data_IF_042032394455
#
_entry.id   IF_042032394455
#
_cell.length_a   1.000
_cell.length_b   1.000
_cell.length_c   1.000
_cell.angle_alpha   90.00
_cell.angle_beta   90.00
_cell.angle_gamma   90.00
#
_symmetry.space_group_name_H-M   'P 1'
#
loop_
_entity.id
_entity.type
_entity.pdbx_description
1 polymer ?
#
# COMPACT_ATOMS: atom_id res chain seq x y z
N UNK A 1 28.78 -26.68 -58.02
CA UNK A 1 28.19 -26.72 -56.90
C UNK A 1 27.17 -25.97 -56.38
N UNK A 2 25.56 -26.96 -56.39
CA UNK A 2 24.57 -26.38 -56.29
C UNK A 2 24.28 -25.87 -54.78
N UNK A 3 23.83 -25.08 -54.36
CA UNK A 3 23.99 -25.04 -52.68
C UNK A 3 22.32 -25.04 -52.03
N UNK A 4 21.54 -25.93 -52.30
CA UNK A 4 19.96 -26.05 -51.83
C UNK A 4 19.89 -26.00 -50.46
N UNK A 5 18.68 -25.06 -50.37
CA UNK A 5 18.43 -24.07 -49.17
C UNK A 5 17.73 -25.06 -49.37
N UNK A 6 16.84 -25.30 -47.73
CA UNK A 6 16.34 -26.16 -46.52
C UNK A 6 14.72 -25.14 -46.42
N UNK A 7 13.76 -25.03 -46.98
CA UNK A 7 12.27 -24.70 -46.95
C UNK A 7 12.33 -24.75 -45.29
N UNK A 8 12.21 -23.47 -44.99
CA UNK A 8 11.33 -22.94 -43.86
C UNK A 8 9.82 -23.12 -43.50
N UNK A 9 9.54 -24.84 -42.87
CA UNK A 9 8.20 -25.05 -41.95
C UNK A 9 7.45 -23.41 -42.12
N UNK A 10 6.39 -23.24 -42.77
CA UNK A 10 5.34 -21.90 -42.21
C UNK A 10 4.67 -22.33 -41.13
N UNK A 11 5.22 -21.26 -40.28
CA UNK A 11 3.93 -21.00 -38.63
C UNK A 11 2.67 -20.60 -39.27
N UNK A 12 1.87 -21.76 -38.86
CA UNK A 12 0.19 -21.55 -39.09
C UNK A 12 -0.24 -20.73 -37.56
N UNK A 13 -0.36 -19.13 -37.91
CA UNK A 13 -0.89 -18.96 -36.83
C UNK A 13 -2.61 -18.94 -36.71
N UNK A 14 -3.18 -19.83 -35.95
CA UNK A 14 -4.43 -19.84 -35.63
C UNK A 14 -4.93 -18.59 -35.28
N UNK A 15 -5.67 -17.76 -35.74
CA UNK A 15 -6.36 -16.70 -35.55
C UNK A 15 -7.06 -17.27 -34.55
N UNK A 16 -6.95 -16.92 -33.18
CA UNK A 16 -7.97 -17.18 -32.43
C UNK A 16 -9.21 -16.08 -32.15
N UNK A 17 -9.70 -16.13 -32.52
CA UNK A 17 -11.12 -15.23 -32.33
C UNK A 17 -11.61 -15.77 -31.00
N UNK A 18 -11.79 -14.75 -30.47
CA UNK A 18 -12.94 -14.55 -28.77
C UNK A 18 -14.10 -14.12 -29.36
N UNK A 19 -14.78 -15.37 -28.58
CA UNK A 19 -16.46 -15.08 -29.29
C UNK A 19 -16.58 -15.01 -27.44
N UNK A 20 -16.85 -13.96 -27.01
CA UNK A 20 -17.18 -13.21 -26.10
C UNK A 20 -17.78 -11.81 -25.78
N UNK A 21 -19.29 -11.46 -26.20
CA UNK A 21 -19.73 -10.41 -26.33
C UNK A 21 -20.10 -9.94 -25.05
N UNK A 22 -19.39 -9.41 -24.22
CA UNK A 22 -20.12 -8.85 -22.90
C UNK A 22 -20.93 -7.76 -23.00
N UNK A 23 -22.31 -8.32 -22.31
CA UNK A 23 -23.32 -6.81 -22.75
C UNK A 23 -23.61 -6.43 -21.25
N UNK A 24 -23.54 -5.22 -21.43
CA UNK A 24 -23.52 -4.73 -20.09
C UNK A 24 -25.25 -4.61 -19.31
N UNK A 25 -25.29 -4.74 -18.41
CA UNK A 25 -26.46 -4.68 -17.98
C UNK A 25 -26.89 -3.29 -17.89
N UNK A 26 -28.33 -2.96 -18.04
CA UNK A 26 -29.26 -2.34 -18.23
C UNK A 26 -29.65 -1.66 -16.84
N UNK A 27 -29.07 -0.65 -16.54
CA UNK A 27 -29.43 0.14 -14.97
C UNK A 27 -30.76 0.74 -15.05
N UNK A 28 -32.09 0.23 -14.98
CA UNK A 28 -33.28 0.95 -14.60
C UNK A 28 -33.51 2.11 -13.68
N UNK A 29 -32.94 3.38 -14.46
CA UNK A 29 -33.24 4.70 -13.21
C UNK A 29 -34.83 4.52 -13.06
N UNK A 30 -35.05 3.77 -11.49
CA UNK A 30 -36.51 4.49 -11.08
C UNK A 30 -36.52 5.84 -10.75
N UNK A 31 -37.37 6.98 -11.68
CA UNK A 31 -37.87 7.85 -11.18
C UNK A 31 -38.71 7.94 -10.27
N UNK A 32 -38.51 8.30 -8.92
CA UNK A 32 -40.00 9.51 -8.40
C UNK A 32 -39.73 10.52 -7.83
N UNK A 33 -40.50 11.22 -8.85
CA UNK A 33 -40.73 12.83 -8.97
C UNK A 33 -41.51 13.07 -7.44
N UNK A 34 -41.78 13.94 -6.81
CA UNK A 34 -42.93 14.96 -6.62
C UNK A 34 -41.68 15.78 -5.48
N UNK A 35 -41.73 16.88 -5.64
CA UNK A 35 -42.46 18.13 -4.48
C UNK A 35 -42.23 19.34 -5.40
N UNK A 36 -43.19 19.66 -5.86
CA UNK A 36 -43.03 20.88 -6.45
C UNK A 36 -43.04 22.20 -5.42
N UNK A 37 -42.28 23.37 -5.45
CA UNK A 37 -42.80 24.63 -6.48
C UNK A 37 -41.61 25.78 -5.75
N UNK A 38 -41.38 26.43 -6.83
CA UNK A 38 -41.02 27.68 -7.21
C UNK A 38 -40.38 28.35 -6.15
N UNK A 39 -39.21 29.44 -6.89
CA UNK A 39 -38.58 30.53 -6.70
C UNK A 39 -39.42 31.59 -6.89
N UNK A 40 -39.36 32.69 -6.14
CA UNK A 40 -38.88 34.06 -6.46
C UNK A 40 -38.75 35.14 -5.36
N UNK A 41 -38.37 36.13 -5.36
CA UNK A 41 -38.18 37.06 -4.88
C UNK A 41 -38.52 37.68 -3.49
N UNK A 42 -37.14 38.49 -2.95
CA UNK A 42 -37.14 39.67 -2.19
C UNK A 42 -37.47 40.36 -1.15
N UNK A 43 -36.53 41.05 -0.50
CA UNK A 43 -36.35 42.28 0.69
C UNK A 43 -37.84 42.39 1.00
N UNK A 44 -37.11 42.57 2.86
CA UNK A 44 -36.77 44.09 3.77
C UNK A 44 -36.84 43.42 5.14
N UNK A 45 -35.82 44.60 5.67
CA UNK A 45 -35.91 45.13 6.89
C UNK A 45 -36.53 44.41 8.22
N UNK A 46 -35.80 43.82 9.55
CA UNK A 46 -34.82 45.10 10.19
C UNK A 46 -36.14 45.15 11.65
N UNK A 47 -35.56 44.56 12.57
CA UNK A 47 -35.60 45.43 13.85
C UNK A 47 -36.89 44.43 14.61
N UNK A 48 -36.40 43.81 15.91
CA UNK A 48 -37.07 44.34 17.17
C UNK A 48 -36.79 43.06 18.46
N UNK A 49 -35.87 43.17 18.83
CA UNK A 49 -35.73 43.66 20.74
C UNK A 49 -36.85 43.18 21.45
N UNK A 50 -36.03 42.83 22.55
CA UNK A 50 -36.90 42.30 24.14
C UNK A 50 -37.32 41.29 24.30
N UNK A 51 -36.20 40.39 25.11
CA UNK A 51 -36.23 40.07 27.13
C UNK A 51 -37.75 39.21 26.53
N UNK A 52 -37.74 37.87 27.12
CA UNK A 52 -38.38 37.89 29.07
C UNK A 52 -37.38 36.74 29.61
N UNK A 53 -36.70 36.87 30.66
CA UNK A 53 -35.94 36.46 31.96
C UNK A 53 -36.90 35.23 32.48
N UNK A 54 -37.37 33.89 32.62
CA UNK A 54 -37.55 33.39 33.75
C UNK A 54 -36.96 32.20 33.99
N UNK A 55 -36.16 31.83 34.87
CA UNK A 55 -35.75 31.15 35.96
C UNK A 55 -36.48 30.11 36.46
N UNK A 56 -36.24 28.92 36.00
CA UNK A 56 -36.73 28.33 37.03
C UNK A 56 -35.19 26.95 37.39
N UNK A 57 -34.72 26.90 38.27
CA UNK A 57 -33.92 26.26 38.63
C UNK A 57 -34.77 24.27 38.84
N UNK A 58 -33.71 23.31 38.52
CA UNK A 58 -33.98 22.17 39.15
C UNK A 58 -32.78 21.11 38.58
N UNK A 59 -32.08 20.69 39.24
CA UNK A 59 -31.32 19.41 39.47
C UNK A 59 -30.04 18.94 38.62
N UNK A 60 -28.90 18.54 38.98
CA UNK A 60 -28.10 18.62 38.39
C UNK A 60 -28.02 16.86 37.86
N UNK A 61 -27.57 17.01 36.37
CA UNK A 61 -27.22 15.94 35.81
C UNK A 61 -25.30 16.25 35.74
N UNK A 62 -24.79 15.79 36.68
CA UNK A 62 -23.13 15.44 36.50
C UNK A 62 -22.60 14.90 35.11
N UNK A 63 -22.59 15.34 33.80
CA UNK A 63 -22.46 14.84 33.11
C UNK A 63 -20.81 14.90 32.96
N UNK A 64 -20.36 13.54 33.72
CA UNK A 64 -18.86 13.12 33.47
C UNK A 64 -18.49 13.47 32.03
N UNK A 65 -17.51 14.02 31.62
CA UNK A 65 -16.74 14.20 29.53
C UNK A 65 -16.65 12.89 29.68
N UNK A 66 -17.15 12.25 28.73
CA UNK A 66 -16.19 11.29 28.66
C UNK A 66 -14.67 11.01 28.08
N UNK A 67 -13.88 10.55 28.00
CA UNK A 67 -12.57 10.92 28.14
C UNK A 67 -12.62 10.86 26.18
N UNK A 68 -11.95 11.56 25.83
CA UNK A 68 -11.44 12.14 24.41
C UNK A 68 -11.45 10.74 23.55
N UNK A 69 -13.00 10.07 22.76
CA UNK A 69 -12.29 9.09 21.93
C UNK A 69 -10.93 9.10 21.29
N UNK A 70 -10.26 8.62 21.31
CA UNK A 70 -9.02 8.38 20.77
C UNK A 70 -9.57 8.04 19.44
N UNK A 71 -9.46 9.17 18.08
CA UNK A 71 -9.58 9.08 17.29
C UNK A 71 -8.66 7.90 16.91
N UNK A 72 -8.70 6.43 16.90
CA UNK A 72 -7.45 5.50 16.19
C UNK A 72 -7.43 5.46 14.99
N UNK A 73 -6.58 6.41 14.43
CA UNK A 73 -5.90 6.51 13.13
C UNK A 73 -5.42 4.98 12.38
N UNK A 74 -6.06 4.65 11.12
CA UNK A 74 -5.49 3.55 10.44
C UNK A 74 -3.99 3.54 10.43
N UNK A 75 -3.33 2.51 11.01
CA UNK A 75 -2.26 2.16 11.05
C UNK A 75 -1.98 1.64 8.99
N UNK A 76 -0.55 1.98 8.58
CA UNK A 76 0.25 1.54 7.76
C UNK A 76 1.42 1.51 7.84
N UNK A 77 1.82 0.43 7.61
CA UNK A 77 2.89 -0.24 7.49
C UNK A 77 3.97 -0.09 6.22
N UNK A 78 4.98 0.24 5.99
CA UNK A 78 5.99 0.38 5.16
C UNK A 78 7.26 -0.71 5.27
N UNK A 79 7.50 -1.79 4.23
CA UNK A 79 8.81 -2.30 4.31
C UNK A 79 9.97 -1.53 3.79
N UNK A 80 10.88 -1.40 4.82
CA UNK A 80 12.16 -0.90 3.84
C UNK A 80 13.28 -1.24 4.41
N UNK A 81 13.80 -0.84 3.37
CA UNK A 81 15.79 -1.15 2.91
C UNK A 81 16.21 -0.63 2.47
N UNK A 82 17.71 -0.54 2.00
CA UNK A 82 18.40 0.22 1.21
C UNK A 82 18.36 0.38 -0.14
N UNK A 83 17.27 -0.88 -0.94
CA UNK A 83 16.76 -0.86 -1.67
C UNK A 83 15.99 0.44 -2.67
N UNK A 84 16.25 0.81 -4.23
CA UNK A 84 15.42 1.37 -4.57
C UNK A 84 14.21 1.40 -4.55
N UNK A 85 13.54 -0.05 -4.69
CA UNK A 85 12.41 -0.62 -4.69
C UNK A 85 11.31 0.37 -3.45
N UNK A 86 12.03 -0.16 -2.14
CA UNK A 86 11.51 0.16 -0.68
C UNK A 86 11.32 1.80 -0.90
N UNK A 87 12.31 2.48 -1.50
CA UNK A 87 11.89 4.13 -1.42
C UNK A 87 11.34 4.29 -2.63
N UNK A 88 10.79 3.65 -3.74
CA UNK A 88 10.07 3.83 -4.92
C UNK A 88 8.15 3.54 -3.74
N UNK A 89 8.15 2.53 -3.53
CA UNK A 89 7.03 1.87 -2.53
C UNK A 89 6.57 3.15 -1.60
N UNK A 90 7.70 3.40 -0.55
CA UNK A 90 7.36 4.49 0.25
C UNK A 90 7.04 5.86 -0.13
N UNK A 91 7.43 6.19 -1.50
CA UNK A 91 6.83 7.37 -2.62
C UNK A 91 5.56 7.37 -2.78
N UNK A 92 5.00 6.13 -3.39
CA UNK A 92 3.78 5.56 -4.00
C UNK A 92 3.24 6.05 -2.70
N UNK A 93 3.04 5.18 -1.33
CA UNK A 93 2.84 5.17 -0.36
C UNK A 93 2.21 6.71 0.36
N UNK A 94 3.03 7.50 0.54
CA UNK A 94 3.31 8.74 0.62
C UNK A 94 2.06 10.07 -0.57
N UNK A 95 2.18 9.54 -1.52
CA UNK A 95 1.17 10.12 -2.61
C UNK A 95 -0.03 9.60 -3.01
N UNK A 96 -0.19 8.34 -2.63
CA UNK A 96 -1.81 7.70 -3.15
C UNK A 96 -2.46 7.26 -2.04
N UNK A 97 -2.00 6.98 -0.93
CA UNK A 97 -2.38 5.81 0.14
C UNK A 97 -2.47 6.40 1.95
N UNK A 98 -1.82 7.56 1.69
CA UNK A 98 -0.93 7.75 3.29
C UNK A 98 -2.14 8.83 3.44
N UNK A 99 -2.52 9.38 4.47
CA UNK A 99 -3.40 10.53 4.73
C UNK A 99 -2.90 11.17 5.97
N UNK A 100 -3.55 12.45 6.36
CA UNK A 100 -2.89 12.77 7.69
C UNK A 100 -3.31 12.78 9.06
N UNK A 101 -4.49 11.89 8.83
CA UNK A 101 -4.32 11.23 10.44
C UNK A 101 -4.02 9.64 10.49
N UNK A 102 -3.73 8.97 9.96
CA UNK A 102 -2.11 8.15 9.39
C UNK A 102 -1.70 7.70 10.53
N UNK A 103 -1.12 6.25 11.04
CA UNK A 103 -0.05 6.24 11.78
C UNK A 103 1.25 5.50 10.61
N UNK A 104 2.30 5.97 10.19
CA UNK A 104 2.93 5.35 9.35
C UNK A 104 4.30 4.59 10.15
N UNK A 105 4.19 3.50 10.14
CA UNK A 105 5.43 2.57 10.44
C UNK A 105 6.12 1.69 9.64
N UNK A 106 7.62 2.99 9.64
CA UNK A 106 8.36 2.12 9.17
C UNK A 106 9.26 0.91 9.11
N UNK A 107 8.91 -0.18 8.84
CA UNK A 107 10.00 -1.48 9.04
C UNK A 107 10.91 -2.03 8.44
N UNK A 108 12.11 -2.36 9.34
CA UNK A 108 12.88 -2.43 8.72
C UNK A 108 13.63 -4.02 9.89
N UNK A 109 13.13 -4.98 9.16
CA UNK A 109 13.58 -6.21 9.34
C UNK A 109 15.48 -6.87 8.91
N UNK A 110 16.23 -6.52 10.29
CA UNK A 110 17.84 -7.41 10.00
C UNK A 110 17.59 -8.53 10.51
N UNK A 111 18.33 -9.11 9.35
CA UNK A 111 18.48 -11.04 9.17
C UNK A 111 19.57 -10.86 10.22
N UNK A 112 18.80 -11.99 11.16
CA UNK A 112 19.78 -12.73 11.99
C UNK A 112 20.65 -13.49 11.73
N UNK A 113 22.55 -13.33 11.53
CA UNK A 113 23.14 -13.92 10.48
C UNK A 113 23.71 -15.27 11.79
N UNK A 114 23.73 -16.42 11.37
CA UNK A 114 24.17 -17.95 12.03
C UNK A 114 25.58 -17.55 12.92
N UNK A 115 26.32 -16.40 11.94
CA UNK A 115 27.49 -16.23 12.47
C UNK A 115 27.53 -15.48 14.14
N UNK A 116 26.44 -14.77 14.46
CA UNK A 116 26.25 -14.18 15.66
C UNK A 116 26.06 -15.28 16.69
N UNK A 117 25.83 -16.74 16.77
CA UNK A 117 25.05 -17.35 17.87
C UNK A 117 26.81 -18.42 18.22
N UNK A 118 27.71 -17.84 17.74
CA UNK A 118 28.79 -18.73 18.38
C UNK A 118 30.06 -17.91 19.01
N UNK A 119 30.10 -16.07 18.89
CA UNK A 119 31.00 -15.63 19.28
C UNK A 119 30.61 -14.51 20.18
N UNK A 120 30.99 -14.73 21.40
CA UNK A 120 30.77 -14.27 22.54
C UNK A 120 31.70 -13.14 22.59
N UNK A 121 32.18 -12.08 21.97
CA UNK A 121 33.28 -10.94 21.74
C UNK A 121 32.46 -9.50 21.11
N UNK A 122 32.34 -8.69 21.59
CA UNK A 122 31.92 -7.63 21.39
C UNK A 122 30.87 -7.11 21.40
N UNK A 123 29.69 -7.28 22.73
CA UNK A 123 29.12 -6.71 22.64
C UNK A 123 29.31 -4.76 22.54
N UNK A 124 28.47 -4.47 22.35
CA UNK A 124 28.48 -2.84 22.08
C UNK A 124 28.64 -2.41 20.28
N UNK A 125 28.46 -3.12 19.21
CA UNK A 125 27.95 -2.33 18.34
C UNK A 125 26.44 -1.81 18.53
N UNK A 126 26.76 -0.90 19.73
CA UNK A 126 25.37 0.45 19.49
C UNK A 126 24.39 0.12 18.63
N UNK A 127 22.69 -0.17 18.60
CA UNK A 127 21.69 -0.72 17.97
C UNK A 127 21.90 1.07 16.72
N UNK A 128 22.50 1.41 15.97
CA UNK A 128 22.88 2.25 15.18
C UNK A 128 21.88 1.99 13.83
N UNK A 129 20.75 2.61 13.88
CA UNK A 129 19.84 2.57 13.02
C UNK A 129 20.23 3.26 11.88
N UNK A 130 20.02 1.93 10.87
CA UNK A 130 20.79 2.20 9.50
C UNK A 130 20.31 3.64 8.76
N UNK A 131 21.55 4.36 8.35
CA UNK A 131 21.34 5.82 8.32
C UNK A 131 19.98 5.88 6.17
N UNK A 132 20.03 4.90 6.03
CA UNK A 132 18.73 5.19 5.03
C UNK A 132 17.62 4.80 5.22
N UNK A 133 17.19 4.49 6.59
CA UNK A 133 15.80 4.36 7.64
C UNK A 133 15.80 6.23 7.81
N UNK A 134 17.04 6.69 8.86
CA UNK A 134 17.22 8.59 9.17
C UNK A 134 16.86 9.37 7.40
N UNK A 135 16.89 8.54 6.35
CA UNK A 135 16.65 9.29 5.33
C UNK A 135 15.08 8.96 4.83
N UNK A 136 14.60 8.12 5.05
CA UNK A 136 13.52 7.67 4.46
C UNK A 136 12.30 8.34 5.34
N UNK A 137 12.65 8.37 6.86
CA UNK A 137 11.79 9.37 7.93
C UNK A 137 11.63 10.49 7.43
N UNK A 138 13.02 11.14 6.82
CA UNK A 138 13.13 12.61 6.65
C UNK A 138 12.08 13.05 5.12
N UNK A 139 12.05 11.93 4.68
CA UNK A 139 11.28 12.05 2.96
C UNK A 139 9.96 12.06 3.81
N UNK A 140 9.51 10.97 4.46
CA UNK A 140 8.03 11.32 5.00
C UNK A 140 7.94 12.54 5.62
N UNK A 141 8.33 13.28 6.79
CA UNK A 141 8.33 14.76 7.38
C UNK A 141 8.54 15.64 6.25
N UNK A 142 9.21 15.31 5.36
CA UNK A 142 8.94 16.91 3.85
C UNK A 142 7.80 16.47 3.40
N UNK A 143 6.96 15.18 3.37
CA UNK A 143 6.13 15.10 2.29
C UNK A 143 4.96 15.33 2.95
N UNK A 144 5.03 15.04 3.97
CA UNK A 144 3.40 15.37 5.12
C UNK A 144 3.84 15.57 6.39
N UNK A 145 3.97 16.92 6.81
CA UNK A 145 4.15 17.34 8.17
C UNK A 145 3.63 16.96 9.15
N UNK A 146 2.16 17.05 9.18
CA UNK A 146 1.41 16.48 10.34
C UNK A 146 1.56 14.96 10.45
N UNK A 147 2.23 14.19 9.77
CA UNK A 147 2.27 12.28 9.57
C UNK A 147 3.23 11.99 11.03
N UNK A 148 2.16 10.71 11.34
CA UNK A 148 3.02 10.38 12.50
C UNK A 148 3.67 9.26 12.15
N UNK A 149 5.30 8.98 11.99
CA UNK A 149 5.90 8.30 11.80
C UNK A 149 6.92 7.59 12.49
N UNK A 150 6.56 6.64 12.84
CA UNK A 150 7.26 5.70 13.81
C UNK A 150 8.35 4.68 13.06
N UNK A 151 9.19 4.30 13.91
CA UNK A 151 10.43 3.56 13.31
C UNK A 151 10.34 2.15 13.94
N UNK A 152 10.24 0.65 13.27
CA UNK A 152 9.80 -0.37 14.12
C UNK A 152 11.30 -1.15 13.77
N UNK A 153 11.72 -1.74 14.43
CA UNK A 153 12.97 -2.48 13.80
C UNK A 153 12.96 -3.95 14.54
N UNK A 154 12.68 -5.27 13.28
CA UNK A 154 12.68 -6.47 14.24
C UNK A 154 13.80 -7.22 13.83
N UNK A 155 14.72 -8.07 14.18
CA UNK A 155 15.32 -8.92 13.99
C UNK A 155 14.76 -10.47 13.69
N UNK A 156 14.69 -10.62 12.58
CA UNK A 156 14.11 -12.39 12.25
C UNK A 156 14.76 -12.97 11.15
N UNK A 157 14.85 -14.56 10.96
CA UNK A 157 16.03 -15.15 10.28
C UNK A 157 15.20 -15.27 8.89
N UNK A 158 13.59 -15.81 8.57
CA UNK A 158 13.27 -15.37 7.20
C UNK A 158 12.29 -14.13 7.42
N UNK A 159 12.74 -12.93 6.12
CA UNK A 159 11.91 -11.82 6.41
C UNK A 159 10.15 -11.79 5.93
N UNK A 160 10.10 -13.06 4.86
CA UNK A 160 8.51 -12.98 4.76
C UNK A 160 7.56 -13.07 6.16
N UNK A 161 7.79 -14.19 6.90
CA UNK A 161 7.31 -14.87 8.03
C UNK A 161 7.50 -13.22 9.07
N UNK A 162 8.82 -12.66 9.22
CA UNK A 162 8.72 -11.60 10.67
C UNK A 162 7.78 -10.72 10.21
N UNK A 163 7.71 -10.23 8.86
CA UNK A 163 6.89 -8.59 8.31
C UNK A 163 6.05 -9.03 8.50
N UNK A 164 5.27 -10.65 8.12
CA UNK A 164 3.49 -10.94 8.28
C UNK A 164 3.36 -11.31 9.63
N UNK A 165 4.12 -11.41 10.80
CA UNK A 165 4.27 -11.70 12.07
C UNK A 165 3.94 -10.30 13.03
N UNK A 166 4.92 -9.30 12.23
CA UNK A 166 5.07 -7.89 13.07
C UNK A 166 3.82 -7.07 12.77
N UNK A 167 3.09 -7.41 11.19
CA UNK A 167 2.07 -6.72 10.59
C UNK A 167 1.06 -6.86 11.54
N UNK A 168 0.93 -8.16 11.97
CA UNK A 168 -0.53 -8.77 12.89
C UNK A 168 -0.03 -7.88 14.35
N UNK A 169 1.13 -8.54 14.55
CA UNK A 169 1.32 -7.57 16.39
C UNK A 169 0.74 -6.11 16.21
N UNK A 170 1.24 -5.31 15.18
CA UNK A 170 0.85 -4.15 15.61
C UNK A 170 -0.71 -3.43 14.93
N UNK A 171 -1.47 -4.40 14.73
CA UNK A 171 -2.80 -4.34 14.39
C UNK A 171 -2.46 -3.50 13.29
N UNK A 172 -1.61 -4.08 11.95
CA UNK A 172 -1.69 -2.79 10.68
C UNK A 172 -2.43 -3.11 9.70
N UNK A 173 -3.24 -2.00 9.25
CA UNK A 173 -4.88 -2.68 8.40
C UNK A 173 -4.32 -2.50 6.75
N UNK A 174 -3.06 -1.84 6.62
CA UNK A 174 -2.26 -1.88 5.22
C UNK A 174 -1.16 -2.21 5.46
N UNK A 175 -0.25 -2.98 4.55
CA UNK A 175 1.03 -3.40 4.37
C UNK A 175 1.47 -3.05 3.19
N UNK A 176 2.44 -1.83 2.87
CA UNK A 176 3.12 -1.46 1.70
C UNK A 176 4.63 -1.97 1.22
N UNK A 177 4.82 -3.10 0.47
CA UNK A 177 6.07 -3.32 -0.28
C UNK A 177 7.13 -2.86 -1.86
N UNK A 178 8.07 -3.14 -1.00
CA UNK A 178 8.68 -2.53 -2.68
C UNK A 178 8.80 -4.14 -3.53
N UNK A 179 8.30 -3.93 -4.89
CA UNK A 179 8.24 -4.86 -5.94
C UNK A 179 9.46 -5.40 -6.70
N UNK A 180 10.69 -6.24 -6.23
CA UNK A 180 11.52 -5.60 -7.52
C UNK A 180 11.11 -6.29 -8.87
N UNK A 181 11.61 -5.65 -9.85
CA UNK A 181 11.45 -5.85 -11.40
C UNK A 181 12.52 -6.88 -11.56
N UNK A 182 12.16 -8.06 -12.06
CA UNK A 182 12.72 -9.12 -12.32
C UNK A 182 13.53 -9.28 -14.01
N UNK A 183 13.97 -9.07 -14.38
CA UNK A 183 14.29 -8.72 -15.88
C UNK A 183 13.79 -10.42 -17.05
N UNK A 184 13.40 -9.87 -17.69
CA UNK A 184 12.50 -10.87 -18.58
C UNK A 184 13.76 -12.04 -19.04
N UNK A 185 15.24 -11.51 -18.76
CA UNK A 185 16.49 -12.50 -19.34
C UNK A 185 16.54 -13.02 -18.72
N UNK A 186 16.55 -12.59 -17.28
CA UNK A 186 16.46 -13.76 -15.52
C UNK A 186 15.47 -14.92 -15.75
N UNK A 187 14.34 -14.26 -16.14
CA UNK A 187 13.37 -15.25 -16.51
C UNK A 187 13.77 -16.64 -17.14
N UNK A 188 14.55 -16.01 -18.28
CA UNK A 188 14.99 -16.69 -19.51
C UNK A 188 15.84 -17.65 -19.12
N UNK A 189 16.40 -17.17 -18.63
CA UNK A 189 17.58 -17.83 -18.15
C UNK A 189 17.34 -19.03 -17.10
N UNK A 190 16.73 -18.49 -15.92
CA UNK A 190 15.85 -20.07 -14.95
C UNK A 190 15.42 -20.55 -15.94
N UNK A 191 14.60 -20.76 -16.97
CA UNK A 191 14.00 -21.25 -17.77
C UNK A 191 14.46 -22.53 -18.68
N UNK A 192 15.98 -21.62 -18.63
CA UNK A 192 17.04 -22.51 -19.56
C UNK A 192 17.53 -23.52 -18.99
N UNK A 193 17.85 -22.71 -17.63
CA UNK A 193 18.56 -23.93 -16.62
C UNK A 193 17.99 -24.80 -15.91
N UNK A 194 16.65 -25.68 -16.77
CA UNK A 194 15.74 -26.24 -16.07
C UNK A 194 15.37 -26.26 -14.69
N UNK A 195 15.65 -24.30 -14.31
CA UNK A 195 14.80 -24.11 -12.84
C UNK A 195 13.42 -23.71 -13.86
N UNK A 196 12.58 -24.84 -13.24
CA UNK A 196 10.96 -24.68 -13.62
C UNK A 196 10.88 -22.71 -12.80
N UNK A 197 10.31 -22.05 -13.88
CA UNK A 197 10.19 -20.70 -13.51
C UNK A 197 8.52 -20.73 -12.12
N UNK A 198 8.44 -21.98 -12.03
CA UNK A 198 7.23 -22.51 -11.00
C UNK A 198 7.26 -22.87 -9.74
N UNK A 199 8.32 -23.05 -9.55
CA UNK A 199 8.59 -23.88 -8.32
C UNK A 199 8.69 -23.10 -7.04
N UNK A 200 7.80 -22.80 -6.22
CA UNK A 200 7.76 -22.11 -5.14
C UNK A 200 9.41 -21.58 -4.24
N UNK A 201 8.64 -20.34 -4.53
CA UNK A 201 10.15 -19.22 -3.58
C UNK A 201 9.08 -17.78 -4.81
N UNK A 202 7.66 -17.33 -3.82
CA UNK A 202 7.26 -15.95 -4.43
C UNK A 202 8.19 -15.36 -3.52
N UNK A 203 9.03 -14.20 -3.67
CA UNK A 203 9.71 -13.46 -3.28
C UNK A 203 8.80 -13.10 -1.89
N UNK A 204 10.14 -12.32 -1.05
CA UNK A 204 9.59 -11.90 0.31
C UNK A 204 8.06 -11.24 0.45
N UNK A 205 8.10 -10.35 -0.74
CA UNK A 205 7.16 -9.66 -0.81
C UNK A 205 5.89 -10.16 -1.73
N UNK A 206 6.06 -11.53 -2.40
CA UNK A 206 4.76 -12.13 -2.79
C UNK A 206 4.20 -13.14 -1.40
N UNK A 207 5.00 -13.71 -0.63
CA UNK A 207 4.70 -14.27 0.17
C UNK A 207 3.87 -13.37 1.56
N UNK A 208 4.33 -12.24 1.47
CA UNK A 208 3.61 -11.15 2.19
C UNK A 208 2.02 -10.76 1.79
N UNK A 209 2.55 -10.86 0.53
CA UNK A 209 0.82 -10.02 0.03
C UNK A 209 -0.29 -11.21 -0.18
N UNK A 210 0.30 -13.09 -0.31
CA UNK A 210 -0.73 -14.24 0.10
C UNK A 210 -0.71 -14.03 1.73
N UNK A 211 0.10 -13.91 2.53
CA UNK A 211 -0.20 -14.64 3.58
C UNK A 211 -0.34 -13.12 5.21
N UNK A 212 -0.18 -12.22 4.37
CA UNK A 212 -0.53 -10.94 5.43
C UNK A 212 -2.25 -11.28 5.63
N UNK A 213 -2.74 -11.30 6.87
CA UNK A 213 -3.85 -10.59 7.42
C UNK A 213 -4.66 -9.57 6.90
N UNK A 214 -3.45 -8.25 6.71
CA UNK A 214 -4.55 -7.07 6.45
C UNK A 214 -4.33 -6.84 4.80
N UNK A 215 -4.19 -5.56 4.41
CA UNK A 215 -4.56 -5.18 3.05
C UNK A 215 -2.99 -5.24 3.03
N UNK A 216 -2.18 -5.81 1.88
CA UNK A 216 -1.11 -6.00 1.56
C UNK A 216 -0.68 -5.84 0.03
N UNK A 217 -0.13 -4.76 0.08
CA UNK A 217 0.56 -4.18 -1.62
C UNK A 217 1.58 -4.30 -1.96
N UNK A 218 2.14 -4.93 -2.96
CA UNK A 218 3.18 -4.99 -3.55
C UNK A 218 3.13 -3.57 -4.96
N UNK A 219 4.59 -2.87 -4.46
CA UNK A 219 4.50 -1.09 -5.43
C UNK A 219 5.85 -1.62 -6.17
N UNK A 220 5.68 -1.59 -7.85
CA UNK A 220 6.41 -1.35 -8.30
C UNK A 220 6.72 -0.44 -9.73
N UNK A 221 8.01 0.03 -9.71
CA UNK A 221 8.10 1.43 -10.27
C UNK A 221 6.85 0.85 -12.14
N UNK A 222 6.85 1.09 -13.09
CA UNK A 222 6.08 0.35 -14.67
C UNK A 222 7.46 0.94 -15.18
N UNK A 223 7.67 2.48 -15.66
CA UNK A 223 9.07 2.61 -16.11
C UNK A 223 9.50 4.23 -15.58
N UNK A 224 10.89 3.93 -16.02
CA UNK A 224 11.57 5.18 -15.59
C UNK A 224 10.63 6.43 -17.06
N UNK A 225 10.65 6.21 -17.79
CA UNK A 225 9.87 7.35 -18.60
C UNK A 225 9.07 7.99 -18.98
N UNK A 226 7.62 6.71 -18.88
CA UNK A 226 6.28 7.26 -18.46
C UNK A 226 5.85 7.18 -17.53
N UNK A 227 6.69 7.04 -16.26
CA UNK A 227 5.96 7.04 -14.85
C UNK A 227 4.81 6.09 -14.55
N UNK A 228 4.62 6.57 -13.77
CA UNK A 228 3.55 5.36 -13.27
C UNK A 228 3.96 4.30 -12.09
N UNK A 229 3.21 3.37 -11.80
CA UNK A 229 2.98 2.65 -10.30
C UNK A 229 2.36 1.08 -11.13
N UNK A 230 2.87 0.23 -10.70
CA UNK A 230 2.43 -1.58 -11.24
C UNK A 230 1.94 -1.92 -9.59
N UNK A 231 1.02 -2.24 -9.07
CA UNK A 231 0.72 -2.60 -7.89
C UNK A 231 0.12 -4.46 -8.32
N UNK A 232 0.16 -4.92 -7.35
CA UNK A 232 -0.14 -6.36 -7.13
C UNK A 232 -0.52 -6.56 -5.62
N UNK A 233 -1.75 -6.95 -5.60
CA UNK A 233 -2.49 -7.48 -4.04
C UNK A 233 -2.89 -9.18 -4.30
N UNK A 234 -3.47 -9.31 -3.41
CA UNK A 234 -4.17 -10.65 -3.07
C UNK A 234 -4.56 -10.36 -3.94
N UNK A 235 -5.52 -10.41 -4.79
CA UNK A 235 -7.15 -10.40 -5.60
C UNK A 235 -6.65 -9.93 -7.00
N UNK A 236 -5.52 -9.05 -7.37
CA UNK A 236 -5.04 -8.55 -8.63
C UNK A 236 -3.64 -8.72 -8.45
N UNK A 237 -2.92 -8.69 -9.87
CA UNK A 237 -1.91 -8.94 -10.20
C UNK A 237 -1.33 -7.80 -10.87
N UNK A 238 0.03 -6.74 -10.70
CA UNK A 238 0.68 -5.89 -11.93
C UNK A 238 -0.65 -5.12 -12.49
N UNK A 239 -1.91 -4.71 -12.08
CA UNK A 239 -3.09 -3.76 -12.70
C UNK A 239 -1.62 -1.78 -12.09
N UNK A 240 -2.32 -1.35 -13.22
CA UNK A 240 -1.89 -0.16 -13.71
C UNK A 240 -2.59 1.10 -12.83
N UNK A 241 -1.92 1.97 -11.79
CA UNK A 241 -2.59 2.94 -10.98
C UNK A 241 -1.98 4.25 -12.08
N UNK A 242 -3.23 5.01 -12.70
CA UNK A 242 -3.11 6.13 -13.41
C UNK A 242 -2.32 6.84 -12.30
N UNK A 243 -1.42 7.70 -12.44
CA UNK A 243 -0.63 9.07 -12.28
C UNK A 243 -1.42 9.95 -11.69
#
# INVERSE_FOLDING_TARGET
>A
MVKNGSKMPSFCLAKIRPHVRVRSPTIQLKECADCSTKTDDQISKALDEFANEKETKTEGVIIKPDPPVKVVGRKVMIVIDSSIEAKNALQWALTHSVQSHDILVLLYVKKISPKQVGNEMNKEKATKVPGFIKSMKNMCQIKQTHLQVEISMVEGKDKGTTIVEEAKKQEVTMLVLGQKKQPITWRLLLTWAGKSSVGYGGGVVDYCVQNATCMAVAVRRKSKRVGGYLITTKRQKDFWLLA
#
